data_IF_784987725078
#
_entry.id   IF_784987725078
#
_cell.length_a   1.000
_cell.length_b   1.000
_cell.length_c   1.000
_cell.angle_alpha   90.00
_cell.angle_beta   90.00
_cell.angle_gamma   90.00
#
_symmetry.space_group_name_H-M   'P 1'
#
loop_
_entity.id
_entity.type
_entity.pdbx_description
1 polymer ?
#
# COMPACT_ATOMS: atom_id res chain seq x y z
N UNK A 1 8.30 -22.46 -19.25
CA UNK A 1 9.09 -21.12 -18.79
C UNK A 1 8.77 -21.08 -17.77
N UNK A 2 9.70 -20.61 -16.23
CA UNK A 2 9.95 -20.43 -15.10
C UNK A 2 8.89 -19.38 -14.56
N UNK A 3 8.20 -19.80 -14.16
CA UNK A 3 6.99 -18.54 -13.21
C UNK A 3 7.40 -17.67 -12.70
N UNK A 4 6.95 -16.29 -13.14
CA UNK A 4 7.21 -15.01 -12.30
C UNK A 4 7.30 -15.06 -11.35
N UNK A 5 8.00 -14.88 -10.37
CA UNK A 5 8.00 -14.20 -8.81
C UNK A 5 7.54 -13.15 -8.60
N UNK A 6 6.33 -12.91 -7.47
CA UNK A 6 5.66 -11.79 -6.86
C UNK A 6 5.97 -11.61 -5.38
N UNK A 7 6.82 -11.09 -5.00
CA UNK A 7 6.93 -10.47 -3.52
C UNK A 7 5.55 -9.39 -3.39
N UNK A 8 5.26 -10.06 -2.04
CA UNK A 8 3.73 -9.42 -1.86
C UNK A 8 4.11 -8.34 -0.62
N UNK A 9 3.77 -7.26 -0.08
CA UNK A 9 4.20 -6.50 1.14
C UNK A 9 2.79 -6.13 1.62
N UNK A 10 1.87 -6.33 2.43
CA UNK A 10 0.99 -6.01 3.05
C UNK A 10 1.05 -4.64 3.77
N UNK A 11 -0.57 -4.05 3.76
CA UNK A 11 -0.17 -2.71 4.32
C UNK A 11 -0.75 -2.65 6.30
N UNK A 12 -0.89 -0.94 6.86
CA UNK A 12 -1.23 -1.59 8.39
C UNK A 12 -1.79 -2.79 8.65
N UNK A 13 -1.90 -3.17 10.11
CA UNK A 13 -2.60 -4.14 10.43
C UNK A 13 -1.82 -5.47 10.90
N UNK A 14 -2.82 -6.17 11.49
CA UNK A 14 -2.50 -7.49 11.44
C UNK A 14 -3.11 -8.35 10.52
N UNK A 15 -1.93 -9.35 9.88
CA UNK A 15 -1.84 -10.12 8.23
C UNK A 15 -1.68 -11.37 9.02
N UNK A 16 -2.22 -12.16 8.60
CA UNK A 16 -1.62 -14.17 9.07
C UNK A 16 -0.57 -14.46 7.83
N UNK A 17 0.16 -15.13 8.06
CA UNK A 17 1.29 -15.43 6.95
C UNK A 17 0.19 -16.34 5.64
N UNK A 18 0.71 -15.52 4.54
CA UNK A 18 -0.31 -16.54 3.34
C UNK A 18 -1.57 -15.23 2.68
N UNK A 19 -2.25 -14.47 3.83
CA UNK A 19 -3.35 -14.01 3.85
C UNK A 19 -3.47 -13.17 2.10
N UNK A 20 -2.32 -11.73 2.65
CA UNK A 20 -1.44 -11.23 1.43
C UNK A 20 -1.79 -12.04 0.30
N UNK A 21 -1.07 -12.81 -0.21
CA UNK A 21 -0.95 -13.51 -1.28
C UNK A 21 -2.79 -14.26 -1.92
N UNK A 22 -2.85 -14.48 -0.75
CA UNK A 22 -4.64 -15.27 -1.07
C UNK A 22 -5.57 -13.85 -1.47
N UNK A 23 -5.48 -12.85 -0.77
CA UNK A 23 -5.92 -11.68 -1.25
C UNK A 23 -5.98 -10.93 -2.30
N UNK A 24 -4.56 -11.20 -2.82
CA UNK A 24 -4.28 -11.15 -4.44
C UNK A 24 -4.54 -11.61 -5.59
N UNK A 25 -4.42 -12.94 -5.31
CA UNK A 25 -5.05 -14.16 -6.02
C UNK A 25 -6.63 -14.06 -6.08
N UNK A 26 -7.12 -14.08 -5.02
CA UNK A 26 -8.94 -13.89 -5.59
C UNK A 26 -9.08 -12.50 -6.23
N UNK A 27 -8.49 -11.61 -5.82
CA UNK A 27 -8.38 -10.41 -6.43
C UNK A 27 -8.42 -10.68 -8.19
N UNK A 28 -7.57 -11.35 -8.42
CA UNK A 28 -6.76 -11.17 -9.71
C UNK A 28 -7.57 -12.62 -10.86
N UNK A 29 -7.99 -13.73 -10.05
CA UNK A 29 -8.72 -14.48 -10.00
C UNK A 29 -10.43 -14.22 -10.99
N UNK A 30 -10.97 -13.16 -9.83
CA UNK A 30 -11.90 -12.78 -9.84
C UNK A 30 -12.17 -11.72 -11.28
N UNK A 31 -10.81 -10.95 -11.42
CA UNK A 31 -10.76 -10.28 -12.96
C UNK A 31 -10.52 -10.95 -13.80
N UNK A 32 -9.82 -11.93 -13.80
CA UNK A 32 -9.91 -12.77 -14.89
C UNK A 32 -11.39 -14.01 -15.46
N UNK A 33 -11.95 -14.13 -14.45
CA UNK A 33 -13.38 -14.44 -14.94
C UNK A 33 -13.84 -13.40 -15.11
N UNK A 34 -14.21 -12.12 -15.00
CA UNK A 34 -14.69 -10.44 -15.31
C UNK A 34 -14.43 -10.58 -16.45
N UNK A 35 -13.25 -10.86 -17.30
CA UNK A 35 -12.92 -11.13 -18.73
C UNK A 35 -13.18 -11.90 -19.55
N UNK A 36 -13.65 -12.98 -18.62
CA UNK A 36 -14.14 -14.61 -19.59
C UNK A 36 -12.88 -14.97 -19.93
N UNK A 37 -11.92 -15.22 -19.09
CA UNK A 37 -11.02 -15.97 -19.26
C UNK A 37 -11.06 -17.58 -18.54
N UNK A 38 -11.43 -18.44 -18.67
CA UNK A 38 -11.82 -19.70 -18.30
C UNK A 38 -10.67 -20.71 -18.00
N UNK A 39 -11.33 -21.35 -16.99
CA UNK A 39 -10.04 -22.45 -16.20
C UNK A 39 -8.64 -21.50 -15.81
N UNK A 40 -8.79 -20.11 -15.55
CA UNK A 40 -7.53 -19.07 -14.61
C UNK A 40 -7.75 -19.49 -13.06
N UNK A 41 -6.31 -19.85 -13.21
CA UNK A 41 -5.83 -19.49 -11.88
C UNK A 41 -4.72 -18.75 -11.53
N UNK A 42 -4.65 -17.23 -11.01
CA UNK A 42 -3.21 -16.83 -11.16
C UNK A 42 -1.98 -17.35 -10.59
N UNK A 43 -2.54 -18.48 -9.19
CA UNK A 43 -1.90 -19.36 -8.46
C UNK A 43 -1.04 -20.41 -9.39
N UNK A 44 -1.62 -20.60 -10.74
CA UNK A 44 -0.65 -21.51 -11.73
C UNK A 44 0.05 -20.56 -12.92
N UNK A 45 0.10 -18.99 -12.97
CA UNK A 45 0.99 -18.09 -13.56
C UNK A 45 2.12 -18.29 -12.94
N UNK A 46 1.91 -17.33 -11.73
CA UNK A 46 3.26 -16.80 -10.89
C UNK A 46 3.15 -17.75 -9.60
N UNK A 47 4.64 -17.36 -8.84
CA UNK A 47 5.06 -18.06 -7.50
C UNK A 47 4.77 -17.07 -6.94
N UNK A 48 3.82 -16.38 -5.71
CA UNK A 48 3.64 -15.67 -4.30
C UNK A 48 4.43 -15.76 -3.61
N UNK A 49 5.67 -15.00 -3.05
CA UNK A 49 6.26 -15.01 -2.02
C UNK A 49 5.58 -13.45 -1.20
N UNK A 50 5.89 -13.72 0.23
CA UNK A 50 5.15 -12.72 0.88
C UNK A 50 6.26 -12.11 1.79
N UNK A 51 5.94 -10.52 2.30
CA UNK A 51 6.71 -10.21 3.86
C UNK A 51 5.88 -9.92 4.18
N UNK A 52 6.05 -10.09 5.71
CA UNK A 52 5.14 -9.99 6.47
C UNK A 52 5.68 -9.44 7.89
N UNK A 53 5.32 -8.14 8.02
CA UNK A 53 5.95 -7.92 9.53
C UNK A 53 4.83 -7.47 10.62
N UNK A 54 3.37 -8.14 10.37
CA UNK A 54 2.71 -8.35 11.67
C UNK A 54 2.85 -8.98 12.72
N UNK A 55 3.79 -9.92 12.74
CA UNK A 55 3.92 -10.74 13.97
C UNK A 55 5.18 -10.18 14.49
N UNK A 56 5.71 -9.10 14.14
CA UNK A 56 6.96 -8.61 14.81
C UNK A 56 6.28 -7.06 15.39
N UNK A 57 5.13 -6.57 14.88
CA UNK A 57 4.32 -5.36 15.53
C UNK A 57 3.83 -5.61 16.70
N UNK A 58 2.77 -7.00 16.32
CA UNK A 58 1.64 -7.63 17.31
C UNK A 58 2.98 -8.26 18.66
N UNK A 59 3.83 -8.86 18.26
CA UNK A 59 4.67 -8.50 19.95
C UNK A 59 5.09 -7.83 20.19
N UNK A 60 5.34 -6.52 19.55
CA UNK A 60 5.38 -5.37 20.40
C UNK A 60 4.41 -4.57 20.96
N UNK A 61 3.14 -4.75 20.06
CA UNK A 61 1.66 -4.15 21.23
C UNK A 61 1.76 -4.90 21.94
N UNK A 62 2.08 -6.71 22.12
CA UNK A 62 1.51 -7.43 22.86
C UNK A 62 2.19 -6.56 24.32
N UNK A 63 3.70 -6.51 24.35
CA UNK A 63 4.65 -6.35 24.89
C UNK A 63 4.07 -5.08 25.99
N UNK A 64 4.12 -4.02 24.75
CA UNK A 64 3.34 -2.51 25.16
C UNK A 64 1.62 -2.55 26.16
N UNK A 65 1.03 -3.85 25.73
CA UNK A 65 0.04 -3.51 25.70
C UNK A 65 -0.41 -4.45 27.24
N UNK A 66 0.87 -5.37 28.04
CA UNK A 66 0.41 -5.88 28.96
C UNK A 66 0.64 -4.84 30.43
N UNK A 67 1.35 -3.64 29.98
CA UNK A 67 1.47 -2.54 30.41
C UNK A 67 0.65 -1.03 30.29
N UNK A 68 -0.41 -1.27 29.59
CA UNK A 68 -1.30 -0.39 28.93
C UNK A 68 -2.48 -0.79 28.01
N UNK A 69 -3.53 -0.47 28.54
CA UNK A 69 -4.88 -1.02 27.73
C UNK A 69 -5.48 0.11 26.90
N UNK A 70 -4.78 1.46 26.90
CA UNK A 70 -5.36 3.09 25.94
C UNK A 70 -4.18 3.10 25.03
N UNK A 71 -4.95 3.68 23.59
CA UNK A 71 -3.82 4.34 22.97
C UNK A 71 -2.96 5.65 23.42
N UNK A 72 -3.22 5.87 24.18
CA UNK A 72 -2.46 7.45 24.73
C UNK A 72 -1.67 7.18 25.97
N UNK A 73 -1.62 5.64 26.71
CA UNK A 73 -1.16 4.78 27.17
C UNK A 73 -0.19 4.27 26.52
N UNK A 74 -0.30 3.79 25.44
CA UNK A 74 0.39 3.08 24.91
C UNK A 74 1.68 4.14 23.58
N UNK A 75 1.25 5.19 23.57
CA UNK A 75 2.22 6.43 22.51
C UNK A 75 2.48 7.22 23.77
N UNK A 76 2.58 7.14 25.06
CA UNK A 76 3.05 7.67 26.42
C UNK A 76 4.32 6.17 26.29
N UNK A 77 4.32 5.23 26.32
CA UNK A 77 5.28 4.22 26.77
C UNK A 77 6.28 3.92 25.28
N UNK A 78 5.95 4.57 24.42
CA UNK A 78 7.05 4.87 22.98
C UNK A 78 7.47 5.78 23.40
N UNK A 79 7.62 6.64 24.47
CA UNK A 79 8.87 7.49 25.00
C UNK A 79 9.87 6.91 25.01
N UNK A 80 10.50 7.52 24.46
CA UNK A 80 11.94 6.74 24.47
C UNK A 80 12.75 5.63 24.41
N UNK A 81 11.56 5.06 23.01
CA UNK A 81 11.33 4.05 22.05
C UNK A 81 12.29 4.94 20.81
N UNK A 82 12.52 5.78 20.45
CA UNK A 82 12.53 6.80 19.32
C UNK A 82 11.83 7.85 19.03
N UNK A 83 10.98 7.80 20.34
CA UNK A 83 9.74 8.69 20.36
C UNK A 83 10.49 10.02 20.54
N UNK A 84 9.98 11.05 20.42
CA UNK A 84 10.15 12.43 21.24
C UNK A 84 8.81 12.34 21.91
N UNK A 85 9.57 13.35 23.26
CA UNK A 85 8.33 13.83 24.35
C UNK A 85 7.46 14.34 23.51
N UNK A 86 7.55 15.19 22.75
CA UNK A 86 6.32 16.38 22.39
C UNK A 86 5.48 15.60 21.43
N UNK A 87 6.05 14.63 20.69
CA UNK A 87 5.55 13.94 20.08
C UNK A 87 4.85 13.42 20.45
N UNK A 88 5.26 12.33 21.29
CA UNK A 88 4.72 11.79 21.97
C UNK A 88 2.99 12.20 22.78
N UNK A 89 3.30 13.37 23.77
CA UNK A 89 2.46 13.89 24.13
C UNK A 89 1.13 14.58 23.30
N UNK A 90 1.55 15.20 21.94
CA UNK A 90 0.63 15.95 20.73
C UNK A 90 -0.19 14.93 20.27
N UNK A 91 0.55 13.54 19.90
CA UNK A 91 -0.26 12.16 19.71
C UNK A 91 -1.18 11.92 20.52
N UNK A 92 -0.92 11.66 21.74
CA UNK A 92 -1.50 11.16 22.68
C UNK A 92 -2.92 11.84 23.38
N UNK A 93 -2.64 12.95 23.42
CA UNK A 93 -3.64 14.71 23.47
C UNK A 93 -4.95 14.62 22.12
N UNK A 94 -4.58 14.13 20.93
CA UNK A 94 -5.34 13.90 19.95
C UNK A 94 -5.78 12.70 19.73
N UNK A 95 -5.31 11.28 19.96
CA UNK A 95 -5.78 10.22 20.03
C UNK A 95 -6.78 9.69 21.61
N UNK A 96 -6.71 10.53 22.60
CA UNK A 96 -7.03 10.29 23.63
C UNK A 96 -8.82 10.39 22.94
N UNK A 97 -9.37 10.88 21.93
CA UNK A 97 -10.86 11.68 21.23
C UNK A 97 -11.37 10.67 20.71
N UNK A 98 -10.48 9.11 20.04
CA UNK A 98 -11.33 7.72 19.65
C UNK A 98 -11.40 6.90 20.15
N UNK A 99 -11.30 6.82 21.76
CA UNK A 99 -11.43 5.34 22.49
C UNK A 99 -12.28 4.20 22.57
N UNK A 100 -13.41 4.59 21.22
CA UNK A 100 -14.04 3.40 20.93
C UNK A 100 -13.82 2.72 19.77
N UNK A 101 -13.31 2.23 18.85
CA UNK A 101 -12.33 1.81 17.73
C UNK A 101 -11.56 0.88 17.94
N UNK A 102 -11.68 -0.21 18.02
CA UNK A 102 -10.52 -1.78 18.30
C UNK A 102 -9.10 -1.37 16.67
N UNK A 103 -10.18 -1.37 15.77
CA UNK A 103 -9.50 -1.44 14.52
C UNK A 103 -8.92 -0.36 14.03
N UNK A 104 -9.50 0.60 14.01
CA UNK A 104 -8.79 1.92 13.70
C UNK A 104 -7.73 2.06 14.15
N UNK A 105 -7.60 1.62 15.88
CA UNK A 105 -6.87 1.42 16.97
C UNK A 105 -5.14 1.11 16.36
N UNK A 106 -5.19 -0.39 16.22
CA UNK A 106 -3.95 -1.14 16.11
C UNK A 106 -3.81 -0.50 14.58
N UNK A 107 -4.57 -0.01 13.39
CA UNK A 107 -3.67 0.78 12.19
C UNK A 107 -2.87 1.43 12.65
N UNK A 108 -2.76 2.39 13.24
CA UNK A 108 -2.41 3.55 13.39
C UNK A 108 -1.26 3.86 14.28
N UNK A 109 -0.81 2.58 15.08
CA UNK A 109 -0.08 1.96 15.70
C UNK A 109 1.16 1.61 15.25
N UNK A 110 0.58 1.21 14.30
CA UNK A 110 1.60 0.17 12.98
C UNK A 110 2.47 1.79 12.29
N UNK A 111 1.59 2.39 11.78
CA UNK A 111 2.04 3.64 11.45
C UNK A 111 3.18 4.32 12.34
N UNK A 112 2.99 4.66 13.40
CA UNK A 112 3.55 5.19 14.69
C UNK A 112 5.12 4.47 15.06
N UNK A 113 4.76 3.14 15.28
CA UNK A 113 5.88 1.95 15.11
C UNK A 113 7.02 2.18 14.09
N UNK A 114 6.59 1.96 12.71
CA UNK A 114 7.22 2.08 11.75
C UNK A 114 7.83 3.52 11.07
N UNK A 115 7.10 4.60 11.32
CA UNK A 115 7.15 6.14 10.95
C UNK A 115 8.40 6.57 11.93
N UNK A 116 7.78 6.51 13.37
CA UNK A 116 8.26 7.67 14.68
C UNK A 116 9.06 7.03 15.46
N UNK A 117 9.36 5.35 15.07
CA UNK A 117 9.89 4.44 15.89
C UNK A 117 11.61 3.98 15.44
N UNK A 118 12.31 3.66 16.35
CA UNK A 118 13.56 2.89 15.44
C UNK A 118 13.16 1.40 15.20
N UNK A 119 12.39 0.63 15.10
CA UNK A 119 11.37 -0.12 14.69
C UNK A 119 11.10 -0.38 13.09
N UNK A 120 10.77 0.93 12.52
CA UNK A 120 11.17 0.76 11.53
C UNK A 120 11.86 0.14 11.35
N UNK A 121 13.48 0.52 11.29
CA UNK A 121 14.78 0.01 10.48
C UNK A 121 14.96 -1.32 10.66
N UNK A 122 14.56 -2.05 11.78
CA UNK A 122 14.25 -3.49 11.49
C UNK A 122 13.57 -4.54 10.43
N UNK A 123 12.58 -3.72 10.42
CA UNK A 123 11.51 -4.09 8.89
C UNK A 123 12.12 -3.84 7.75
N UNK A 124 12.61 -2.75 7.88
CA UNK A 124 13.38 -2.73 6.67
C UNK A 124 14.70 -3.58 6.18
N UNK A 125 15.03 -3.85 7.29
CA UNK A 125 16.94 -5.13 7.09
C UNK A 125 15.93 -6.23 6.64
N UNK A 126 14.69 -6.69 7.69
CA UNK A 126 14.62 -7.67 7.09
C UNK A 126 13.83 -7.83 5.89
N UNK A 127 13.49 -7.28 5.51
CA UNK A 127 12.67 -6.65 3.58
C UNK A 127 14.04 -6.91 2.85
N UNK A 128 14.75 -6.07 3.26
CA UNK A 128 15.87 -5.92 2.49
C UNK A 128 16.64 -7.52 1.96
N UNK A 129 16.70 -8.28 3.15
CA UNK A 129 17.35 -9.27 3.13
C UNK A 129 16.69 -10.57 2.58
N UNK A 130 15.31 -10.23 2.34
CA UNK A 130 14.36 -10.74 1.71
C UNK A 130 14.26 -10.65 -0.32
N UNK A 131 14.47 -9.10 0.16
CA UNK A 131 14.62 -8.87 -1.54
C UNK A 131 16.25 -9.63 -2.09
N UNK A 132 17.02 -9.36 -1.35
CA UNK A 132 18.37 -10.07 -1.48
C UNK A 132 18.33 -11.38 -1.98
N UNK A 133 17.70 -12.39 -1.24
CA UNK A 133 17.35 -13.75 -1.53
C UNK A 133 16.50 -14.25 -2.62
N UNK A 134 15.56 -13.46 -2.75
CA UNK A 134 14.73 -13.19 -4.22
C UNK A 134 15.23 -12.77 -5.67
N UNK A 135 15.91 -11.72 -5.06
CA UNK A 135 17.15 -11.50 -6.65
C UNK A 135 18.11 -12.25 -6.48
N UNK A 136 18.89 -13.18 -5.75
CA UNK A 136 19.88 -14.56 -5.98
C UNK A 136 18.78 -15.14 -7.04
N UNK A 137 17.57 -15.80 -6.33
CA UNK A 137 17.10 -16.69 -7.13
C UNK A 137 16.64 -16.24 -8.35
N UNK A 138 16.19 -15.42 -8.32
CA UNK A 138 15.76 -14.61 -9.56
C UNK A 138 16.52 -15.14 -10.56
N UNK A 139 18.36 -14.40 -10.91
CA UNK A 139 19.14 -14.81 -11.55
C UNK A 139 19.97 -16.45 -11.54
N UNK A 140 19.87 -16.86 -10.07
CA UNK A 140 19.66 -18.22 -10.76
C UNK A 140 18.55 -19.52 -11.51
N UNK A 141 17.86 -19.03 -11.49
CA UNK A 141 16.60 -19.82 -12.04
C UNK A 141 16.20 -18.77 -13.51
N UNK A 142 16.79 -17.71 -14.15
CA UNK A 142 16.43 -16.84 -15.02
C UNK A 142 15.00 -16.38 -14.69
N UNK A 143 14.30 -16.04 -13.99
CA UNK A 143 13.33 -15.30 -13.80
C UNK A 143 12.76 -14.01 -13.50
N UNK A 144 11.85 -13.33 -13.81
CA UNK A 144 11.28 -12.11 -13.34
C UNK A 144 11.04 -11.76 -11.77
N UNK A 145 11.21 -10.79 -11.35
CA UNK A 145 10.79 -10.74 -9.84
C UNK A 145 9.47 -9.28 -10.08
N UNK A 146 9.06 -9.84 -9.48
CA UNK A 146 7.82 -8.25 -10.01
C UNK A 146 7.31 -8.34 -8.07
N UNK A 147 7.40 -6.76 -7.33
CA UNK A 147 7.08 -6.35 -5.75
C UNK A 147 5.31 -5.81 -6.05
N UNK A 148 4.57 -6.33 -5.28
CA UNK A 148 3.15 -5.41 -4.98
C UNK A 148 2.98 -4.89 -3.60
N UNK A 149 3.30 -3.92 -3.14
CA UNK A 149 3.15 -3.22 -1.73
C UNK A 149 2.19 -2.41 -2.40
N UNK A 150 1.31 -2.93 -0.58
CA UNK A 150 -0.13 -1.50 -0.28
C UNK A 150 0.42 -1.14 0.86
N UNK A 151 -0.31 0.20 0.82
CA UNK A 151 -0.45 1.11 1.90
C UNK A 151 0.78 1.36 2.68
N UNK A 152 1.08 1.31 3.78
CA UNK A 152 2.00 1.15 4.71
C UNK A 152 2.99 0.06 4.12
N UNK A 153 2.77 -0.98 3.14
CA UNK A 153 3.72 -1.81 2.55
C UNK A 153 4.32 -1.14 1.81
N UNK A 154 4.08 0.20 1.13
CA UNK A 154 4.72 1.25 0.05
C UNK A 154 5.79 1.82 0.69
N UNK A 155 5.61 2.66 1.54
CA UNK A 155 6.21 2.83 2.79
C UNK A 155 8.07 2.43 2.63
N UNK A 156 7.14 1.05 3.03
CA UNK A 156 8.46 -0.40 3.89
C UNK A 156 8.98 -0.81 2.52
N UNK A 157 8.59 -1.07 1.58
CA UNK A 157 9.00 -0.74 0.66
C UNK A 157 9.91 0.23 -0.30
N UNK A 158 9.71 1.59 -0.08
CA UNK A 158 10.49 2.56 -0.73
C UNK A 158 11.59 3.03 -0.08
N UNK A 159 11.62 2.68 1.41
CA UNK A 159 12.61 2.97 2.15
C UNK A 159 13.37 2.29 2.31
N UNK A 160 13.14 0.92 1.94
CA UNK A 160 14.02 -0.21 2.29
C UNK A 160 15.06 -0.22 0.43
N UNK A 161 14.09 0.04 -0.11
CA UNK A 161 15.00 0.27 -1.48
C UNK A 161 16.03 1.17 -1.48
N UNK A 162 15.53 2.53 -0.93
CA UNK A 162 16.59 3.92 -1.14
C UNK A 162 17.57 3.45 -0.21
N UNK A 163 17.83 2.88 0.55
CA UNK A 163 19.06 2.21 1.67
C UNK A 163 19.38 1.35 1.22
N UNK A 164 18.97 0.41 0.27
CA UNK A 164 19.48 -0.81 -0.36
C UNK A 164 20.35 -0.52 -2.02
N UNK A 165 19.67 0.78 -2.85
CA UNK A 165 19.98 1.02 -4.18
C UNK A 165 21.04 1.99 -4.19
N UNK A 166 21.97 1.93 -4.53
CA UNK A 166 22.66 3.34 -4.55
C UNK A 166 23.33 3.77 -6.34
N UNK A 167 23.25 4.65 -6.66
CA UNK A 167 24.34 4.83 -7.67
C UNK A 167 25.74 5.01 -7.28
N UNK A 168 26.82 4.43 -8.16
CA UNK A 168 27.98 4.27 -8.30
C UNK A 168 28.67 3.65 -6.92
N UNK A 169 28.17 2.25 -7.28
CA UNK A 169 28.42 1.38 -6.10
C UNK A 169 29.86 0.95 -6.02
N UNK A 170 30.84 1.22 -5.16
CA UNK A 170 31.78 0.68 -4.95
C UNK A 170 31.93 -0.82 -4.71
N UNK A 171 31.94 -1.58 -5.27
CA UNK A 171 32.02 -3.42 -5.36
C UNK A 171 33.08 -3.72 -3.99
N UNK A 172 33.80 -2.73 -3.58
CA UNK A 172 35.21 -3.44 -2.71
C UNK A 172 34.32 -2.79 -1.10
N UNK A 173 33.22 -2.28 -1.10
CA UNK A 173 32.21 -2.01 0.03
C UNK A 173 31.76 -2.85 1.11
N UNK A 174 32.34 -2.45 2.03
CA UNK A 174 32.01 -3.57 3.57
C UNK A 174 30.38 -3.66 3.60
N UNK A 175 29.60 -2.59 2.99
CA UNK A 175 28.29 -2.96 3.30
C UNK A 175 27.86 -2.80 2.23
N UNK A 176 26.91 -4.42 1.68
CA UNK A 176 26.35 -4.57 0.12
C UNK A 176 25.37 -3.61 -0.19
N UNK A 177 25.36 -3.53 -1.25
CA UNK A 177 24.79 -2.28 -2.07
C UNK A 177 24.57 -2.57 -3.38
N UNK A 178 23.33 -2.42 -4.01
CA UNK A 178 22.30 -2.87 -4.94
C UNK A 178 22.88 -1.97 -6.17
N UNK A 179 23.77 -2.11 -7.02
CA UNK A 179 23.66 -1.51 -8.58
C UNK A 179 22.89 -1.30 -9.59
N UNK A 180 22.44 -0.23 -9.69
CA UNK A 180 21.10 0.14 -10.27
C UNK A 180 21.26 -0.57 -11.89
N UNK A 181 22.16 -0.53 -12.81
CA UNK A 181 22.23 -0.94 -13.94
C UNK A 181 22.07 -2.48 -13.67
N UNK A 182 22.63 -3.19 -12.71
CA UNK A 182 22.95 -4.83 -13.11
C UNK A 182 21.73 -5.21 -12.06
N UNK A 183 21.23 -4.70 -11.05
CA UNK A 183 20.16 -5.46 -10.55
C UNK A 183 18.83 -4.92 -10.27
N UNK A 184 18.36 -4.08 -11.83
CA UNK A 184 16.96 -3.79 -11.65
C UNK A 184 15.79 -4.55 -11.17
N UNK A 185 14.67 -4.27 -10.23
CA UNK A 185 13.40 -5.11 -10.23
C UNK A 185 12.82 -5.22 -11.40
N UNK A 186 12.20 -5.68 -12.13
CA UNK A 186 11.20 -5.70 -13.35
C UNK A 186 9.58 -5.28 -13.34
N UNK A 187 9.08 -5.21 -12.07
CA UNK A 187 8.15 -4.23 -11.89
C UNK A 187 7.58 -4.01 -10.65
N UNK A 188 7.49 -2.76 -10.25
CA UNK A 188 7.01 -2.59 -8.71
C UNK A 188 5.55 -1.57 -9.01
N UNK A 189 5.20 -2.26 -8.41
CA UNK A 189 3.10 -1.80 -7.95
C UNK A 189 3.26 -1.25 -6.33
N UNK A 190 3.06 0.04 -6.33
CA UNK A 190 2.49 1.04 -5.81
C UNK A 190 1.44 0.73 -5.68
N UNK A 191 0.05 -0.24 -4.60
CA UNK A 191 -0.83 0.01 -4.43
C UNK A 191 -1.41 0.79 -3.16
N UNK A 192 -1.95 1.92 -3.25
CA UNK A 192 -2.84 2.77 -2.29
C UNK A 192 -1.46 3.26 -1.45
N UNK A 193 -0.39 3.91 -2.32
CA UNK A 193 0.92 4.70 -2.15
C UNK A 193 0.69 5.59 -1.19
N UNK A 194 1.18 5.53 0.00
CA UNK A 194 1.27 6.50 1.18
C UNK A 194 2.89 6.92 1.65
N UNK A 195 4.19 6.31 0.97
CA UNK A 195 5.12 6.64 1.10
C UNK A 195 5.51 8.01 1.23
N UNK A 196 4.68 8.92 0.64
CA UNK A 196 5.52 10.51 0.29
C UNK A 196 4.92 10.74 1.84
N UNK A 197 3.53 10.15 2.60
CA UNK A 197 3.27 10.55 3.79
C UNK A 197 4.35 10.41 4.79
N UNK A 198 4.49 8.97 4.72
CA UNK A 198 5.24 8.43 5.46
C UNK A 198 6.84 9.01 5.78
N UNK A 199 7.17 9.41 4.64
CA UNK A 199 8.50 10.10 4.46
C UNK A 199 8.28 11.56 4.79
N UNK A 200 7.04 12.16 5.59
CA UNK A 200 7.03 13.01 6.71
C UNK A 200 7.72 12.52 7.47
N UNK A 201 6.96 11.32 8.21
CA UNK A 201 7.43 10.93 9.36
C UNK A 201 8.28 10.69 9.66
N UNK A 202 9.04 9.66 9.05
CA UNK A 202 10.49 9.17 9.02
C UNK A 202 11.56 9.79 7.82
N UNK A 203 11.63 10.78 7.47
CA UNK A 203 12.39 11.53 6.74
C UNK A 203 13.56 11.06 5.78
N UNK A 204 13.33 9.80 5.53
CA UNK A 204 14.52 8.90 5.08
C UNK A 204 14.63 9.26 3.69
N UNK A 205 13.94 9.25 2.65
CA UNK A 205 14.35 10.12 1.54
C UNK A 205 12.92 10.31 0.72
N UNK A 206 13.17 11.75 -0.15
CA UNK A 206 11.67 11.89 -0.32
C UNK A 206 11.12 10.76 -1.66
N UNK A 207 10.27 10.29 -1.72
CA UNK A 207 9.58 9.62 -2.67
C UNK A 207 9.57 10.22 -4.41
N UNK A 208 9.28 11.09 -4.21
CA UNK A 208 9.18 12.21 -5.24
C UNK A 208 10.37 11.90 -6.16
N UNK A 209 11.58 12.06 -5.62
CA UNK A 209 12.78 12.42 -6.29
C UNK A 209 13.88 10.93 -5.78
N UNK A 210 13.33 10.20 -4.98
CA UNK A 210 14.33 8.76 -5.18
C UNK A 210 14.38 7.75 -6.03
N UNK A 211 15.66 7.03 -5.93
CA UNK A 211 15.76 5.52 -6.62
C UNK A 211 14.71 5.01 -7.16
N UNK A 212 13.65 5.39 -6.36
CA UNK A 212 12.65 4.35 -6.26
C UNK A 212 11.37 4.50 -7.45
N UNK A 213 12.07 4.11 -8.75
CA UNK A 213 11.53 4.83 -10.58
C UNK A 213 12.32 3.87 -11.20
N UNK A 214 11.30 4.07 -12.22
CA UNK A 214 11.43 3.17 -13.85
C UNK A 214 12.11 4.45 -14.63
N UNK A 215 12.06 5.50 -14.43
CA UNK A 215 12.92 6.66 -15.48
C UNK A 215 14.32 6.07 -14.40
N UNK A 216 14.98 7.16 -16.08
CA UNK A 216 16.73 6.97 -16.08
C UNK A 216 17.66 7.62 -14.55
N UNK A 217 17.92 6.13 -13.83
CA UNK A 217 19.01 6.17 -12.94
C UNK A 217 17.82 5.60 -11.87
N UNK A 218 16.73 5.10 -12.42
CA UNK A 218 16.02 4.00 -11.24
C UNK A 218 16.31 2.29 -10.88
N UNK A 219 15.63 1.89 -9.85
CA UNK A 219 16.09 0.48 -9.59
C UNK A 219 15.41 -0.28 -9.79
N UNK A 220 13.90 0.27 -11.16
CA UNK A 220 13.04 -0.98 -11.62
C UNK A 220 13.06 -0.53 -12.59
N UNK A 221 12.24 -1.49 -14.14
CA UNK A 221 11.88 -1.66 -15.17
C UNK A 221 10.84 -0.86 -15.35
N UNK A 222 10.15 -1.20 -14.83
CA UNK A 222 8.63 -0.49 -14.75
C UNK A 222 8.04 -0.14 -13.31
N UNK A 223 7.43 0.79 -13.20
CA UNK A 223 6.75 1.19 -12.06
C UNK A 223 5.33 1.57 -11.83
N UNK A 224 3.92 1.24 -11.64
CA UNK A 224 2.92 1.55 -11.19
C UNK A 224 2.40 2.02 -9.87
N UNK A 225 2.57 3.10 -10.12
CA UNK A 225 1.57 3.75 -9.07
C UNK A 225 0.17 3.63 -9.00
N UNK A 226 -0.42 2.91 -8.20
CA UNK A 226 -2.08 2.59 -8.36
C UNK A 226 -2.93 3.39 -6.66
N UNK A 227 -4.02 3.91 -7.16
CA UNK A 227 -5.09 4.84 -6.21
C UNK A 227 -5.65 4.95 -6.73
N UNK A 228 -7.10 4.70 -5.68
CA UNK A 228 -8.35 4.74 -6.05
C UNK A 228 -8.35 6.15 -5.16
N UNK A 229 -9.11 7.28 -6.52
CA UNK A 229 -9.71 8.30 -6.32
C UNK A 229 -10.75 8.55 -4.85
N UNK A 230 -11.35 7.78 -4.24
CA UNK A 230 -12.27 7.92 -2.63
C UNK A 230 -11.28 7.59 -2.07
N UNK A 231 -9.91 6.83 -1.82
CA UNK A 231 -9.08 6.22 -0.60
C UNK A 231 -8.31 7.30 0.07
N UNK A 232 -9.28 7.52 1.29
CA UNK A 232 -8.47 9.23 1.94
C UNK A 232 -7.19 8.83 2.36
N UNK A 233 -6.65 8.04 2.43
CA UNK A 233 -5.19 7.60 2.68
C UNK A 233 -4.28 8.10 1.69
N UNK A 234 -4.71 7.97 0.42
CA UNK A 234 -3.77 9.15 -0.78
C UNK A 234 -4.25 10.09 -0.94
N UNK A 235 -5.41 11.04 -0.70
CA UNK A 235 -5.59 12.13 -0.60
C UNK A 235 -4.18 13.11 0.22
N UNK A 236 -3.62 12.78 0.91
CA UNK A 236 -2.61 13.38 1.88
C UNK A 236 -1.02 13.10 1.51
N UNK A 237 -0.44 14.04 1.19
CA UNK A 237 0.89 13.96 0.36
C UNK A 237 0.69 12.72 -0.71
N UNK A 238 -0.04 13.50 -2.07
CA UNK A 238 0.57 12.24 -3.06
C UNK A 238 1.72 12.05 -3.80
N UNK A 239 1.48 10.57 -3.76
CA UNK A 239 3.03 10.31 -4.63
C UNK A 239 2.74 11.68 -6.40
N UNK A 240 2.80 12.43 -7.05
CA UNK A 240 2.64 12.87 -8.31
C UNK A 240 4.33 13.07 -9.41
N UNK A 241 4.90 12.31 -8.96
CA UNK A 241 6.24 12.26 -9.24
C UNK A 241 5.61 11.84 -11.09
N UNK A 242 5.46 12.14 -12.07
CA UNK A 242 5.64 11.39 -13.44
C UNK A 242 6.28 10.34 -13.86
N UNK A 243 6.04 9.31 -14.11
CA UNK A 243 6.48 7.85 -14.64
C UNK A 243 6.33 8.50 -16.37
N UNK A 244 7.57 8.24 -16.69
CA UNK A 244 7.69 8.77 -17.81
C UNK A 244 8.26 7.38 -18.91
N UNK A 245 9.01 6.30 -18.13
CA UNK A 245 9.70 5.54 -18.57
C UNK A 245 9.17 4.11 -17.97
N UNK A 246 8.64 3.12 -18.35
CA UNK A 246 7.86 2.32 -18.05
C UNK A 246 7.45 2.27 -17.09
N UNK A 247 5.75 2.02 -17.29
CA UNK A 247 4.72 1.93 -16.43
C UNK A 247 3.94 3.37 -16.22
N UNK A 248 3.40 2.97 -15.21
CA UNK A 248 2.00 4.96 -15.06
C UNK A 248 0.97 4.60 -13.75
N UNK A 249 0.80 6.19 -13.62
CA UNK A 249 -0.15 6.21 -12.79
C UNK A 249 -1.56 5.58 -13.60
N UNK A 250 -2.12 5.07 -12.64
CA UNK A 250 -3.66 4.38 -12.42
C UNK A 250 -4.66 4.44 -11.54
N UNK A 251 -5.62 5.10 -12.27
CA UNK A 251 -6.73 5.77 -11.02
C UNK A 251 -7.69 4.49 -10.98
N UNK A 252 -8.28 4.31 -9.78
CA UNK A 252 -9.47 3.29 -9.78
C UNK A 252 -10.37 4.44 -9.32
N UNK A 253 -11.78 4.09 -10.02
CA UNK A 253 -12.61 5.27 -9.73
C UNK A 253 -13.83 4.62 -9.47
N UNK A 254 -14.26 3.00 -8.89
CA UNK A 254 -15.54 2.07 -8.46
C UNK A 254 -15.19 2.06 -7.37
N UNK A 255 -16.09 1.98 -6.13
CA UNK A 255 -16.40 0.83 -4.92
C UNK A 255 -17.06 0.18 -4.91
N UNK A 256 -17.03 -0.36 -4.26
CA UNK A 256 -17.77 -1.96 -4.39
C UNK A 256 -18.20 -2.11 -2.71
N UNK A 257 -16.93 -2.07 -1.79
CA UNK A 257 -17.39 -2.03 -0.29
C UNK A 257 -16.79 -0.45 0.09
N UNK A 258 -17.26 -0.48 1.43
CA UNK A 258 -17.22 0.76 2.17
C UNK A 258 -15.75 1.24 2.00
N UNK A 259 -14.96 0.36 2.45
CA UNK A 259 -13.30 0.17 2.37
C UNK A 259 -12.89 0.41 1.30
N UNK A 260 -12.73 1.57 1.02
CA UNK A 260 -12.22 2.43 -0.60
C UNK A 260 -10.27 1.67 -0.29
N UNK A 261 -9.71 1.40 0.62
CA UNK A 261 -8.27 1.22 0.96
C UNK A 261 -8.30 -0.61 0.70
N UNK A 262 -8.88 -1.20 0.67
CA UNK A 262 -8.83 -2.24 0.31
C UNK A 262 -7.85 -3.27 -0.73
N UNK A 263 -7.23 -4.03 -0.53
CA UNK A 263 -6.19 -4.41 -1.31
C UNK A 263 -6.84 -5.42 -2.68
N UNK A 264 -7.41 -6.42 -2.32
CA UNK A 264 -8.26 -6.74 -3.32
C UNK A 264 -9.24 -6.66 -3.99
N UNK A 265 -10.32 -4.94 -3.65
CA UNK A 265 -10.43 -4.03 -4.59
C UNK A 265 -9.88 -3.49 -5.54
N UNK A 266 -8.37 -3.16 -5.28
CA UNK A 266 -7.97 -2.23 -5.96
C UNK A 266 -7.57 -3.34 -7.49
N UNK A 267 -6.89 -4.20 -6.42
CA UNK A 267 -6.62 -5.51 -8.01
C UNK A 267 -7.52 -6.10 -8.71
N UNK A 268 -8.62 -6.30 -8.22
CA UNK A 268 -9.88 -6.75 -9.02
C UNK A 268 -10.68 -5.57 -9.78
N UNK A 269 -10.09 -4.37 -9.87
CA UNK A 269 -10.26 -3.50 -11.01
C UNK A 269 -9.29 -3.56 -12.06
N UNK A 270 -10.62 -3.60 -13.16
CA UNK A 270 -10.40 -3.96 -14.52
C UNK A 270 -9.22 -3.75 -14.77
N UNK A 271 -8.70 -2.01 -15.03
CA UNK A 271 -7.65 -1.28 -14.98
C UNK A 271 -6.06 -2.03 -14.36
N UNK A 272 -6.37 -2.28 -13.19
CA UNK A 272 -5.67 -2.57 -12.21
C UNK A 272 -5.16 -3.90 -13.08
N UNK A 273 -5.79 -5.01 -13.21
CA UNK A 273 -5.71 -6.61 -13.74
C UNK A 273 -5.43 -6.65 -14.84
N UNK A 274 -5.78 -6.37 -15.57
CA UNK A 274 -5.32 -6.01 -17.28
C UNK A 274 -4.32 -5.16 -17.34
N UNK A 275 -3.43 -4.63 -16.80
CA UNK A 275 -2.38 -3.88 -16.80
C UNK A 275 -1.24 -4.90 -15.63
N UNK A 276 -1.93 -5.43 -14.84
CA UNK A 276 -1.04 -6.66 -14.29
C UNK A 276 -0.93 -8.17 -15.53
N UNK A 277 -1.73 -8.61 -16.09
CA UNK A 277 -1.18 -9.91 -17.07
C UNK A 277 -1.04 -9.07 -17.78
N UNK A 278 -1.28 -8.10 -18.53
CA UNK A 278 0.08 -7.63 -19.44
C UNK A 278 1.64 -7.45 -19.18
N UNK A 279 1.78 -6.97 -18.36
CA UNK A 279 3.41 -6.58 -17.34
C UNK A 279 3.90 -7.77 -16.80
N UNK A 280 3.30 -8.64 -15.79
CA UNK A 280 3.53 -9.65 -15.57
C UNK A 280 3.77 -10.96 -16.05
N UNK A 281 2.37 -11.27 -16.57
CA UNK A 281 1.65 -12.67 -17.40
C UNK A 281 2.33 -12.52 -18.51
N UNK A 282 2.59 -11.11 -19.30
CA UNK A 282 2.88 -10.87 -20.65
C UNK A 282 1.58 -11.40 -21.64
N UNK A 283 0.47 -11.66 -20.96
CA UNK A 283 -1.13 -11.62 -21.52
C UNK A 283 -2.10 -10.45 -22.25
N UNK A 284 -1.83 -10.27 -22.96
CA UNK A 284 -2.59 -9.08 -23.39
C UNK A 284 -3.96 -9.18 -23.78
N UNK A 285 -5.28 -8.51 -23.08
CA UNK A 285 -6.39 -8.80 -23.25
C UNK A 285 -7.49 -8.71 -24.77
N UNK A 286 -8.20 -9.09 -25.25
CA UNK A 286 -8.46 -8.50 -26.51
C UNK A 286 -9.84 -7.60 -25.89
N UNK A 287 -9.97 -6.35 -26.74
CA UNK A 287 -10.71 -5.42 -26.33
C UNK A 287 -12.27 -5.88 -25.92
N UNK A 288 -12.91 -6.65 -26.45
CA UNK A 288 -14.07 -7.08 -26.24
C UNK A 288 -13.91 -8.44 -24.62
N UNK A 289 -13.05 -8.59 -24.64
CA UNK A 289 -12.55 -9.40 -23.43
C UNK A 289 -12.53 -7.92 -21.81
N UNK A 290 -11.47 -7.24 -22.22
CA UNK A 290 -11.53 -6.17 -21.09
C UNK A 290 -13.16 -5.18 -21.08
N UNK A 291 -13.84 -4.89 -22.21
CA UNK A 291 -15.12 -4.54 -22.08
C UNK A 291 -15.80 -5.06 -21.27
N UNK A 292 -16.09 -6.08 -21.62
CA UNK A 292 -16.79 -7.36 -20.73
C UNK A 292 -16.70 -7.04 -19.66
N UNK A 293 -15.10 -7.40 -18.85
CA UNK A 293 -14.96 -7.09 -17.46
C UNK A 293 -15.32 -6.00 -16.57
N UNK A 294 -14.56 -5.00 -17.57
CA UNK A 294 -15.42 -3.42 -16.82
C UNK A 294 -17.18 -3.63 -16.59
N UNK A 295 -17.70 -3.61 -17.97
CA UNK A 295 -18.79 -3.91 -17.40
C UNK A 295 -19.04 -4.94 -15.96
N UNK A 296 -19.31 -6.34 -15.76
CA UNK A 296 -19.18 -7.27 -14.89
C UNK A 296 -18.66 -6.60 -14.07
N UNK A 297 -17.41 -5.90 -13.96
CA UNK A 297 -17.28 -5.32 -12.32
C UNK A 297 -18.08 -4.26 -12.08
N UNK A 298 -18.11 -3.18 -12.97
CA UNK A 298 -19.04 -2.15 -12.33
C UNK A 298 -20.65 -3.05 -11.72
N UNK A 299 -20.67 -4.30 -12.23
CA UNK A 299 -21.99 -4.73 -11.63
C UNK A 299 -22.55 -4.79 -10.36
N UNK A 300 -21.05 -4.81 -9.94
CA UNK A 300 -20.94 -5.05 -8.43
C UNK A 300 -20.38 -4.35 -7.57
N UNK A 301 -20.22 -3.17 -8.39
CA UNK A 301 -20.21 -1.92 -7.95
C UNK A 301 -20.99 -1.09 -6.84
N UNK A 302 -21.01 -0.05 -6.11
CA UNK A 302 -22.09 0.15 -5.70
C UNK A 302 -22.31 1.68 -6.36
N UNK A 303 -23.77 1.69 -6.92
CA UNK A 303 -24.08 2.37 -8.45
C UNK A 303 -24.54 3.65 -7.60
N UNK A 304 -23.32 4.41 -6.67
CA UNK A 304 -23.55 5.85 -6.33
C UNK A 304 -23.57 6.73 -6.90
N UNK A 305 -23.79 7.89 -7.70
CA UNK A 305 -23.05 8.95 -8.48
C UNK A 305 -21.71 9.12 -7.68
N UNK A 306 -20.84 8.39 -8.46
CA UNK A 306 -19.00 9.10 -7.52
C UNK A 306 -19.33 10.09 -7.64
N UNK A 307 -19.39 11.00 -8.11
CA UNK A 307 -19.70 12.82 -8.42
C UNK A 307 -19.97 13.49 -7.14
N UNK A 308 -21.15 12.41 -6.84
CA UNK A 308 -21.69 13.12 -5.13
C UNK A 308 -21.08 12.83 -3.90
N UNK A 309 -20.12 11.49 -4.38
CA UNK A 309 -19.47 11.18 -2.81
C UNK A 309 -18.18 11.74 -3.21
N UNK A 310 -17.42 12.34 -4.68
CA UNK A 310 -16.38 12.88 -4.81
C UNK A 310 -16.72 14.03 -4.05
N UNK A 311 -18.16 14.81 -4.23
CA UNK A 311 -18.58 16.29 -4.08
C UNK A 311 -18.36 16.60 -2.36
N UNK A 312 -19.19 15.44 -1.78
CA UNK A 312 -19.44 14.97 -0.57
C UNK A 312 -18.15 15.48 0.07
N UNK A 313 -17.10 14.49 -0.45
CA UNK A 313 -15.84 14.31 0.46
C UNK A 313 -14.60 15.21 0.25
N UNK A 314 -14.97 16.27 -1.07
CA UNK A 314 -14.34 17.68 -1.74
C UNK A 314 -13.63 18.18 -0.11
N UNK A 315 -14.29 18.85 0.51
CA UNK A 315 -14.09 19.16 1.76
C UNK A 315 -12.92 18.87 2.32
N UNK A 316 -13.10 17.07 2.75
CA UNK A 316 -11.70 16.20 3.19
C UNK A 316 -10.56 16.02 1.93
N UNK A 317 -10.87 16.39 1.00
CA UNK A 317 -9.38 16.67 0.20
C UNK A 317 -9.22 17.50 0.41
N UNK A 318 -9.27 18.64 0.58
CA UNK A 318 -8.77 20.35 0.93
C UNK A 318 -7.98 20.17 2.02
N UNK A 319 -7.06 19.69 2.02
CA UNK A 319 -5.74 19.83 3.10
C UNK A 319 -4.30 20.70 2.59
N UNK A 320 -4.30 21.65 3.74
CA UNK A 320 -3.09 22.00 3.53
C UNK A 320 -1.92 20.87 3.21
N UNK A 321 -1.06 21.21 2.68
CA UNK A 321 0.71 20.69 2.40
C UNK A 321 1.04 21.06 3.99
N UNK A 322 1.25 20.60 5.02
CA UNK A 322 1.50 20.98 6.14
C UNK A 322 3.29 20.03 6.52
N UNK A 323 4.13 20.76 6.73
CA UNK A 323 5.21 20.19 6.72
C UNK A 323 5.37 19.75 8.53
N UNK A 324 4.82 20.20 9.03
CA UNK A 324 4.30 19.31 10.77
C UNK A 324 4.14 17.66 10.47
N UNK A 325 4.73 16.49 11.07
CA UNK A 325 5.00 15.11 10.88
C UNK A 325 3.31 14.84 11.44
N UNK A 326 3.30 15.73 12.90
CA UNK A 326 2.33 15.26 13.95
C UNK A 326 0.89 16.18 13.36
N UNK A 327 0.89 16.76 12.58
CA UNK A 327 -0.52 17.60 12.29
C UNK A 327 -0.85 16.96 11.08
N UNK A 328 0.03 16.20 10.32
CA UNK A 328 -0.38 15.68 8.83
C UNK A 328 -0.86 14.15 9.46
N UNK A 329 -0.60 13.67 10.43
CA UNK A 329 -1.42 12.56 10.82
C UNK A 329 -2.40 12.82 11.15
N UNK A 330 -2.87 13.66 12.36
CA UNK A 330 -4.21 14.60 12.62
C UNK A 330 -4.57 14.43 11.56
N UNK A 331 -4.33 15.59 10.70
CA UNK A 331 -5.93 15.46 9.60
C UNK A 331 -5.70 14.37 8.57
N UNK A 332 -4.54 13.43 8.77
CA UNK A 332 -5.12 12.61 7.80
C UNK A 332 -6.26 11.68 8.67
N UNK A 333 -5.93 11.71 10.14
CA UNK A 333 -7.08 10.72 10.89
C UNK A 333 -8.02 10.96 11.00
N UNK A 334 -8.68 12.49 10.98
CA UNK A 334 -9.47 13.10 10.96
C UNK A 334 -10.34 12.94 9.98
N UNK A 335 -9.99 12.93 8.58
CA UNK A 335 -10.40 13.16 7.24
C UNK A 335 -10.64 11.66 6.60
N UNK A 336 -10.05 10.19 7.45
CA UNK A 336 -10.45 9.11 7.02
C UNK A 336 -11.80 8.47 8.15
N UNK A 337 -11.42 9.12 9.38
CA UNK A 337 -12.55 8.58 10.01
C UNK A 337 -13.89 9.26 9.46
N UNK A 338 -13.73 10.92 9.24
CA UNK A 338 -14.89 11.38 8.59
C UNK A 338 -15.31 11.07 7.60
N UNK A 339 -14.49 10.30 6.57
CA UNK A 339 -14.59 10.20 5.30
C UNK A 339 -15.63 8.31 5.54
N UNK A 340 -14.86 7.71 6.43
CA UNK A 340 -15.37 6.38 6.39
C UNK A 340 -17.11 6.27 6.96
N UNK A 341 -17.13 7.24 8.30
CA UNK A 341 -18.90 7.93 8.66
C UNK A 341 -19.58 7.88 7.96
N UNK A 342 -19.26 9.09 6.52
CA UNK A 342 -20.03 10.06 5.80
C UNK A 342 -20.28 8.61 4.47
N UNK A 343 -19.33 7.93 4.25
CA UNK A 343 -19.40 6.77 3.25
C UNK A 343 -20.64 5.43 3.68
N UNK A 344 -19.98 5.29 4.79
CA UNK A 344 -21.49 4.07 5.49
C UNK A 344 -22.56 4.79 5.66
N UNK A 345 -22.84 6.36 6.21
CA UNK A 345 -24.63 6.85 6.32
C UNK A 345 -24.67 6.95 4.85
N UNK A 346 -24.21 6.97 4.09
CA UNK A 346 -24.74 7.07 2.24
C UNK A 346 -24.82 5.80 2.01
N UNK A 347 -24.20 4.37 2.43
CA UNK A 347 -24.42 3.26 1.86
C UNK A 347 -25.80 2.82 2.84
N UNK A 348 -26.05 2.90 3.99
CA UNK A 348 -27.30 2.70 4.69
C UNK A 348 -28.51 3.29 3.99
N UNK A 349 -28.25 4.62 3.98
CA UNK A 349 -29.68 5.21 3.30
C UNK A 349 -30.28 5.26 2.29
N UNK A 350 -29.30 4.76 1.18
CA UNK A 350 -29.76 4.19 0.14
C UNK A 350 -30.11 2.54 0.41
N UNK A 351 -29.60 1.84 0.70
CA UNK A 351 -30.31 0.62 1.10
C UNK A 351 -31.89 0.69 1.82
N UNK A 352 -31.93 1.77 2.88
CA UNK A 352 -33.19 1.89 3.46
C UNK A 352 -34.51 1.82 2.42
N UNK A 353 -34.11 2.54 1.18
CA UNK A 353 -34.71 3.75 0.45
C UNK A 353 -34.82 2.31 -0.82
N UNK A 354 -34.23 1.46 -0.94
CA UNK A 354 -34.84 0.57 -1.89
C UNK A 354 -35.53 -0.77 -1.24
N UNK A 355 -35.61 -0.54 0.05
CA UNK A 355 -36.56 -1.97 0.94
C UNK A 355 -38.06 -1.12 1.05
N UNK A 356 -37.91 0.43 0.88
CA UNK A 356 -39.56 0.68 0.74
C UNK A 356 -40.27 1.00 -0.14
N UNK A 357 -40.04 0.56 -1.05
CA UNK A 357 -40.66 0.48 -2.69
C UNK A 357 -40.86 -0.77 -3.12
#
# INVERSE_FOLDING_TARGET
MNKPMVLVIHGMGTHKPGETKVEISLALNEAAKNFGIQDFDINNEVEFFQFNYSDFLDDIRLKDAEKASSIVKHISLLKGHGLGERAATELSQHFAQYDSDKMFYTHWLDVIYYGLTYWGEKIRVDLAKKINDLMRERELQNRTLHIVAHSLGSAVLHDTLVKVFRKDTDLISNVPQLDIDRFQIDTIWMVANVSRLLNLLNDIADPNFSVVTSDAGGCTKSLFNVQNTLDPFTWFQEYTRPITQGGRHIKVETIRKVNTHDLREYMASPNVAETFFANVLRYSLKDLQYQNGKTTHHQTSLNYNIEEIEQACKSWKTHADTSDKIEALKELSKAVEGFYKELKQKIDSASDSMEGH
#
